data_IF_203777737512
#
_entry.id   IF_203777737512
#
_cell.length_a   1.000
_cell.length_b   1.000
_cell.length_c   1.000
_cell.angle_alpha   90.00
_cell.angle_beta   90.00
_cell.angle_gamma   90.00
#
_symmetry.space_group_name_H-M   'P 1'
#
loop_
_entity.id
_entity.type
_entity.pdbx_description
1 polymer ?
#
# COMPACT_ATOMS: atom_id res chain seq x y z
N UNK A 1 -12.42 -15.48 -5.35
CA UNK A 1 -13.35 -14.55 -6.63
C UNK A 1 -13.03 -13.36 -7.56
N UNK A 2 -12.72 -13.62 -8.95
CA UNK A 2 -11.94 -12.55 -9.66
C UNK A 2 -14.01 -11.45 -9.81
N UNK A 3 -13.30 -10.37 -9.23
CA UNK A 3 -14.19 -9.49 -9.80
C UNK A 3 -14.03 -8.42 -11.10
N UNK A 4 -12.18 -8.69 -11.43
CA UNK A 4 -12.53 -8.25 -12.51
C UNK A 4 -13.14 -9.20 -13.98
N UNK A 5 -14.13 -8.56 -14.67
CA UNK A 5 -14.48 -8.97 -16.14
C UNK A 5 -13.56 -9.36 -16.86
N UNK A 6 -14.26 -10.42 -17.71
CA UNK A 6 -13.29 -10.82 -19.20
C UNK A 6 -13.36 -9.77 -19.87
N UNK A 7 -14.52 -8.78 -19.71
CA UNK A 7 -14.65 -7.18 -20.98
C UNK A 7 -14.12 -6.47 -20.45
N UNK A 8 -13.84 -6.10 -18.82
CA UNK A 8 -12.62 -4.76 -18.90
C UNK A 8 -11.27 -5.54 -18.69
N UNK A 9 -11.04 -7.00 -18.81
CA UNK A 9 -9.63 -7.19 -19.23
C UNK A 9 -9.61 -6.92 -20.54
N UNK A 10 -10.51 -7.28 -21.23
CA UNK A 10 -10.21 -7.37 -22.67
C UNK A 10 -10.03 -5.90 -23.74
N UNK A 11 -11.11 -4.95 -22.78
CA UNK A 11 -11.02 -3.34 -23.12
C UNK A 11 -9.65 -2.86 -22.62
N UNK A 12 -8.95 -3.22 -21.63
CA UNK A 12 -7.34 -2.84 -20.87
C UNK A 12 -6.72 -3.08 -21.64
N UNK A 13 -6.45 -4.58 -22.93
CA UNK A 13 -5.84 -4.63 -23.58
C UNK A 13 -5.95 -4.20 -25.00
N UNK A 14 -7.25 -3.77 -25.59
CA UNK A 14 -7.47 -3.32 -26.30
C UNK A 14 -7.16 -1.85 -26.22
N UNK A 15 -6.83 -1.10 -25.58
CA UNK A 15 -6.17 0.14 -25.29
C UNK A 15 -5.19 -0.08 -25.11
N UNK A 16 -4.16 -0.80 -24.86
CA UNK A 16 -2.78 -1.17 -25.10
C UNK A 16 -2.27 -1.50 -26.53
N UNK A 17 -2.75 -2.46 -27.13
CA UNK A 17 -2.86 -3.01 -28.51
C UNK A 17 -3.02 -1.77 -29.71
N UNK A 18 -4.34 -1.02 -29.58
CA UNK A 18 -4.91 -0.14 -30.69
C UNK A 18 -5.39 0.97 -30.56
N UNK A 19 -5.15 1.70 -28.75
CA UNK A 19 -5.14 2.81 -28.62
C UNK A 19 -6.69 3.70 -28.58
N UNK A 20 -6.42 4.71 -28.09
CA UNK A 20 -7.84 5.49 -28.62
C UNK A 20 -7.59 6.69 -29.81
N UNK A 21 -9.04 7.61 -29.80
CA UNK A 21 -8.61 8.11 -30.67
C UNK A 21 -9.20 9.29 -29.96
N UNK A 22 -8.34 10.74 -29.75
CA UNK A 22 -8.93 11.46 -29.03
C UNK A 22 -9.29 12.56 -30.32
N UNK A 23 -10.87 12.84 -30.11
CA UNK A 23 -11.23 13.63 -31.30
C UNK A 23 -10.93 15.62 -30.95
N UNK A 24 -10.80 15.75 -32.02
CA UNK A 24 -10.43 17.27 -31.83
C UNK A 24 -11.45 18.43 -32.97
N UNK A 25 -12.07 19.47 -32.22
CA UNK A 25 -13.31 20.12 -32.52
C UNK A 25 -12.46 20.80 -33.71
N UNK A 26 -10.96 21.13 -33.83
CA UNK A 26 -9.95 22.19 -34.71
C UNK A 26 -9.32 21.46 -35.27
N UNK A 27 -9.17 20.13 -34.95
CA UNK A 27 -8.25 19.62 -35.84
C UNK A 27 -8.35 17.98 -36.27
N UNK A 28 -7.50 17.79 -36.87
CA UNK A 28 -7.66 16.31 -37.31
C UNK A 28 -7.91 15.25 -36.01
N UNK A 29 -8.61 13.93 -35.70
CA UNK A 29 -8.16 13.11 -34.85
C UNK A 29 -7.29 12.65 -34.24
N UNK A 30 -6.73 12.27 -33.13
CA UNK A 30 -5.68 11.54 -33.16
C UNK A 30 -5.72 10.47 -32.63
N UNK A 31 -5.01 9.23 -32.87
CA UNK A 31 -5.12 8.26 -32.56
C UNK A 31 -3.89 8.36 -31.08
N UNK A 32 -3.85 8.07 -30.19
CA UNK A 32 -3.25 7.69 -29.43
C UNK A 32 -2.39 6.60 -28.40
N UNK A 33 -1.24 6.14 -28.61
CA UNK A 33 -1.45 4.94 -28.08
C UNK A 33 0.09 4.61 -27.25
N UNK A 34 0.46 4.09 -26.25
CA UNK A 34 1.04 4.11 -24.80
C UNK A 34 1.22 2.45 -25.14
N UNK A 35 2.73 2.21 -25.09
CA UNK A 35 3.18 0.75 -24.61
C UNK A 35 3.43 0.49 -23.54
N UNK A 36 2.72 -0.80 -22.64
CA UNK A 36 3.14 -1.43 -21.00
C UNK A 36 3.99 -1.29 -20.92
N UNK A 37 5.36 -2.17 -21.44
CA UNK A 37 6.45 -1.71 -21.30
C UNK A 37 7.41 -0.76 -20.89
N UNK A 38 6.58 0.65 -21.68
CA UNK A 38 7.02 2.03 -21.07
C UNK A 38 8.21 2.48 -21.97
N UNK A 39 9.51 2.68 -21.39
CA UNK A 39 10.54 3.11 -21.62
C UNK A 39 12.10 1.98 -21.91
N UNK A 40 11.16 0.99 -21.52
CA UNK A 40 12.24 -0.31 -21.61
C UNK A 40 12.36 -1.48 -23.08
N UNK A 41 12.94 -2.20 -23.12
CA UNK A 41 12.46 -3.27 -24.02
C UNK A 41 11.49 -4.22 -23.29
N UNK A 42 10.53 -4.77 -24.14
CA UNK A 42 9.14 -5.71 -23.82
C UNK A 42 9.94 -7.18 -22.56
N UNK A 43 11.18 -7.39 -22.99
CA UNK A 43 11.69 -8.69 -22.67
C UNK A 43 11.88 -8.10 -20.83
N UNK A 44 12.86 -7.03 -20.83
CA UNK A 44 13.31 -5.95 -19.65
C UNK A 44 12.33 -6.03 -18.74
N UNK A 45 10.93 -5.30 -19.27
CA UNK A 45 9.84 -5.11 -18.48
C UNK A 45 9.62 -6.17 -17.80
N UNK A 46 9.38 -7.64 -18.64
CA UNK A 46 8.45 -8.67 -18.08
C UNK A 46 9.51 -9.56 -17.48
N UNK A 47 10.43 -9.52 -17.33
CA UNK A 47 11.49 -9.99 -16.37
C UNK A 47 11.52 -9.38 -14.83
N UNK A 48 10.93 -8.04 -14.85
CA UNK A 48 10.82 -7.32 -13.82
C UNK A 48 9.60 -7.97 -12.86
N UNK A 49 8.56 -9.00 -13.52
CA UNK A 49 7.45 -9.39 -12.89
C UNK A 49 7.36 -10.88 -13.04
N UNK A 50 8.49 -11.58 -13.82
CA UNK A 50 8.18 -12.87 -14.28
C UNK A 50 9.50 -13.39 -14.35
N UNK A 51 9.66 -14.88 -13.83
CA UNK A 51 10.71 -15.57 -13.82
C UNK A 51 10.80 -15.91 -15.37
N UNK A 52 10.88 -15.38 -16.07
CA UNK A 52 11.15 -15.73 -17.94
C UNK A 52 12.11 -17.47 -18.08
N UNK A 53 13.08 -17.65 -16.98
CA UNK A 53 13.71 -18.87 -17.33
C UNK A 53 13.49 -19.85 -16.81
N UNK A 54 12.59 -19.79 -15.89
CA UNK A 54 11.76 -20.57 -14.94
C UNK A 54 10.58 -21.56 -15.99
N UNK A 55 9.96 -20.40 -16.81
CA UNK A 55 8.71 -20.84 -17.27
C UNK A 55 9.12 -21.77 -18.34
N UNK A 56 7.39 -22.55 -18.50
CA UNK A 56 7.70 -23.52 -19.84
C UNK A 56 7.51 -22.49 -20.91
N UNK A 57 8.41 -23.13 -22.26
CA UNK A 57 8.49 -22.49 -23.41
C UNK A 57 7.45 -23.38 -24.50
N UNK A 58 6.64 -22.22 -25.30
CA UNK A 58 5.63 -22.68 -26.38
C UNK A 58 6.24 -23.36 -27.50
N UNK A 59 7.98 -22.75 -27.68
CA UNK A 59 8.80 -23.70 -28.59
C UNK A 59 9.93 -24.24 -28.41
N UNK A 60 9.72 -25.43 -28.97
CA UNK A 60 10.90 -26.58 -28.64
C UNK A 60 12.20 -26.44 -28.56
N UNK A 61 12.46 -25.25 -29.78
CA UNK A 61 13.42 -24.71 -30.25
C UNK A 61 14.37 -23.92 -28.83
N UNK A 62 14.16 -23.29 -28.15
CA UNK A 62 14.25 -23.05 -26.55
C UNK A 62 14.37 -23.61 -25.87
N UNK A 63 15.29 -22.67 -24.88
CA UNK A 63 15.19 -23.84 -23.80
C UNK A 63 14.20 -23.48 -22.25
N UNK A 64 13.89 -22.01 -22.51
CA UNK A 64 13.11 -21.47 -21.53
C UNK A 64 12.25 -20.24 -22.55
N UNK A 65 11.49 -19.71 -21.64
CA UNK A 65 10.42 -18.99 -22.35
C UNK A 65 11.47 -17.61 -22.75
N UNK A 66 12.06 -17.34 -21.54
CA UNK A 66 13.33 -16.05 -21.70
C UNK A 66 13.48 -15.73 -23.47
N UNK A 67 14.36 -17.48 -23.60
CA UNK A 67 15.14 -17.53 -24.61
C UNK A 67 14.34 -17.03 -25.97
N UNK A 68 12.88 -17.99 -25.94
CA UNK A 68 11.96 -18.35 -26.93
C UNK A 68 11.26 -16.44 -27.07
N UNK A 69 11.05 -16.21 -25.78
CA UNK A 69 10.60 -14.17 -26.20
C UNK A 69 11.41 -13.13 -26.53
N UNK A 70 12.58 -13.47 -26.70
CA UNK A 70 14.11 -12.64 -27.07
C UNK A 70 14.01 -13.25 -28.02
N UNK A 71 14.02 -14.01 -28.90
CA UNK A 71 14.07 -14.59 -30.05
C UNK A 71 12.57 -14.11 -30.98
N UNK A 72 11.58 -14.40 -31.02
CA UNK A 72 10.41 -13.79 -31.51
C UNK A 72 10.29 -12.41 -31.42
N UNK A 73 10.69 -11.53 -30.51
CA UNK A 73 10.67 -10.18 -30.44
C UNK A 73 11.83 -9.66 -31.15
N UNK A 74 13.38 -10.35 -31.27
CA UNK A 74 13.64 -9.66 -32.45
C UNK A 74 13.77 -10.08 -33.31
N UNK A 75 12.88 -11.17 -33.69
CA UNK A 75 12.74 -11.23 -35.60
C UNK A 75 11.55 -10.60 -35.58
N UNK A 76 10.92 -9.81 -34.70
CA UNK A 76 9.09 -9.18 -34.79
C UNK A 76 8.16 -10.67 -35.34
N UNK A 77 8.36 -11.86 -34.86
CA UNK A 77 7.00 -12.88 -35.02
C UNK A 77 6.19 -12.56 -34.33
N UNK A 78 6.13 -12.05 -33.24
CA UNK A 78 4.78 -11.91 -31.98
C UNK A 78 4.18 -10.39 -32.32
N UNK A 79 2.78 -10.44 -32.85
CA UNK A 79 2.10 -9.88 -32.90
C UNK A 79 2.13 -8.59 -31.63
N UNK A 80 1.36 -7.54 -31.67
CA UNK A 80 1.52 -6.51 -30.65
C UNK A 80 0.42 -7.05 -29.87
N UNK A 81 1.09 -6.98 -28.60
CA UNK A 81 0.19 -7.50 -27.38
C UNK A 81 -0.19 -8.96 -27.08
N UNK A 82 0.83 -9.52 -27.76
CA UNK A 82 0.66 -11.40 -27.86
C UNK A 82 0.74 -11.73 -26.41
N UNK A 83 1.66 -10.57 -25.60
CA UNK A 83 1.53 -11.04 -24.32
C UNK A 83 0.30 -11.36 -23.29
N UNK A 84 -1.01 -10.06 -23.68
CA UNK A 84 -2.42 -10.74 -23.20
C UNK A 84 -3.12 -11.71 -23.91
N UNK A 85 -2.49 -12.47 -24.49
CA UNK A 85 -2.57 -13.58 -25.24
C UNK A 85 -2.36 -15.08 -24.81
N UNK A 86 -1.08 -14.75 -24.25
CA UNK A 86 -0.71 -15.87 -23.87
C UNK A 86 -0.43 -16.28 -22.04
N UNK A 87 -1.00 -17.60 -22.16
CA UNK A 87 -1.52 -18.28 -20.75
C UNK A 87 -0.46 -18.34 -20.36
N UNK A 88 0.24 -18.36 -20.22
CA UNK A 88 1.87 -18.46 -19.14
C UNK A 88 1.75 -17.21 -18.38
N UNK A 89 1.40 -15.89 -18.60
CA UNK A 89 1.14 -14.45 -17.87
C UNK A 89 -0.11 -14.22 -16.87
N UNK A 90 -1.03 -15.35 -17.36
CA UNK A 90 -2.61 -15.40 -16.69
C UNK A 90 -2.97 -13.78 -16.81
N UNK A 91 -2.75 -12.79 -17.39
CA UNK A 91 -3.22 -11.69 -17.60
C UNK A 91 -4.73 -11.91 -18.20
N UNK A 92 -5.28 -12.75 -18.91
CA UNK A 92 -6.82 -13.02 -19.28
C UNK A 92 -7.37 -13.60 -18.29
N UNK A 93 -6.82 -14.58 -17.39
CA UNK A 93 -7.41 -15.97 -17.09
C UNK A 93 -7.08 -16.13 -15.96
N UNK A 94 -5.91 -15.19 -15.52
CA UNK A 94 -5.53 -15.78 -13.51
C UNK A 94 -6.67 -14.82 -13.18
N UNK A 95 -5.82 -14.88 -12.00
CA UNK A 95 -6.19 -13.79 -10.45
C UNK A 95 -6.41 -12.11 -11.25
N UNK A 96 -6.99 -11.53 -9.85
CA UNK A 96 -7.48 -9.84 -10.31
C UNK A 96 -5.86 -9.34 -9.95
N UNK A 97 -5.26 -10.04 -9.02
CA UNK A 97 -4.13 -9.43 -8.43
C UNK A 97 -2.95 -9.31 -9.54
N UNK A 98 -2.68 -10.21 -10.26
CA UNK A 98 -1.70 -11.01 -10.92
C UNK A 98 -1.87 -9.78 -12.25
N UNK A 99 -3.04 -9.34 -12.71
CA UNK A 99 -3.21 -8.21 -13.79
C UNK A 99 -3.01 -6.76 -13.21
N UNK A 100 -3.19 -6.60 -11.69
CA UNK A 100 -3.61 -5.58 -11.06
C UNK A 100 -1.62 -5.01 -10.60
N UNK A 101 -1.01 -5.91 -10.54
CA UNK A 101 0.46 -5.96 -10.36
C UNK A 101 1.12 -5.41 -11.60
N UNK A 102 0.78 -6.42 -12.42
CA UNK A 102 0.75 -5.78 -14.03
C UNK A 102 1.09 -4.08 -14.51
N UNK A 103 -0.49 -3.60 -14.20
CA UNK A 103 -0.70 -2.61 -13.99
C UNK A 103 0.40 -1.50 -13.21
N UNK A 104 0.43 -1.68 -12.01
CA UNK A 104 1.52 -1.27 -11.50
C UNK A 104 2.36 -1.14 -11.97
N UNK A 105 2.77 -1.80 -12.48
CA UNK A 105 4.36 -2.67 -13.05
C UNK A 105 4.24 -1.33 -14.52
N UNK A 106 3.28 -1.15 -15.23
CA UNK A 106 3.16 -0.58 -16.25
C UNK A 106 3.34 0.77 -15.87
N UNK A 107 3.06 1.38 -14.65
CA UNK A 107 3.25 2.39 -14.92
C UNK A 107 4.03 3.00 -13.26
N UNK A 108 4.65 2.13 -13.06
CA UNK A 108 5.77 2.21 -12.55
C UNK A 108 7.16 3.66 -12.79
N UNK A 109 7.55 3.85 -11.92
CA UNK A 109 7.96 5.70 -12.60
C UNK A 109 9.54 4.94 -13.37
N UNK A 110 9.69 3.75 -13.29
CA UNK A 110 11.25 2.95 -13.35
C UNK A 110 10.90 2.53 -15.12
N UNK A 111 9.86 2.03 -15.32
CA UNK A 111 9.16 1.75 -16.38
C UNK A 111 8.55 2.61 -17.35
N UNK A 112 7.77 3.65 -16.98
CA UNK A 112 6.76 4.23 -17.78
C UNK A 112 7.16 5.36 -18.60
N UNK A 113 7.29 6.05 -19.49
CA UNK A 113 7.70 6.73 -20.70
C UNK A 113 6.82 8.25 -19.57
N UNK A 114 7.81 9.42 -18.92
CA UNK A 114 7.20 10.70 -18.65
C UNK A 114 7.29 11.48 -19.54
N UNK A 115 7.55 11.61 -20.95
CA UNK A 115 6.75 11.92 -21.90
C UNK A 115 5.81 11.57 -22.54
N UNK A 116 5.36 10.71 -22.43
CA UNK A 116 4.32 9.81 -23.19
C UNK A 116 2.77 10.06 -22.50
N UNK A 117 1.96 9.44 -22.60
CA UNK A 117 0.32 9.44 -22.78
C UNK A 117 0.36 8.68 -21.19
N UNK A 118 1.53 7.98 -20.41
CA UNK A 118 1.14 7.46 -19.43
C UNK A 118 -0.23 7.73 -18.49
N UNK A 119 -0.18 8.98 -18.24
CA UNK A 119 -1.38 9.75 -17.22
C UNK A 119 -2.91 9.41 -17.95
N UNK A 120 -3.04 9.85 -19.22
CA UNK A 120 -4.36 9.23 -19.37
C UNK A 120 -4.41 7.71 -19.92
N UNK A 121 -3.86 6.99 -20.03
CA UNK A 121 -3.66 5.77 -19.97
C UNK A 121 -4.20 5.23 -18.34
N UNK A 122 -3.64 5.96 -17.87
CA UNK A 122 -4.02 5.38 -16.33
C UNK A 122 -5.01 6.01 -15.86
N UNK A 123 -5.69 6.76 -16.50
CA UNK A 123 -6.93 7.53 -16.10
C UNK A 123 -7.83 6.37 -16.46
N UNK A 124 -7.71 6.24 -18.12
CA UNK A 124 -8.74 5.28 -18.77
C UNK A 124 -8.25 4.01 -18.11
N UNK A 125 -7.58 2.99 -17.42
CA UNK A 125 -7.68 2.15 -17.17
C UNK A 125 -8.45 2.31 -15.63
N UNK A 126 -8.14 2.98 -15.02
CA UNK A 126 -8.85 3.62 -13.77
C UNK A 126 -10.22 3.76 -13.93
N UNK A 127 -10.40 4.31 -14.46
CA UNK A 127 -11.87 4.49 -14.92
C UNK A 127 -12.82 2.68 -15.57
N UNK A 128 -12.15 2.01 -15.93
CA UNK A 128 -12.38 0.64 -16.64
C UNK A 128 -12.38 -0.36 -15.14
N UNK A 129 -11.17 -0.16 -14.21
CA UNK A 129 -11.40 -0.88 -13.49
C UNK A 129 -12.02 -0.02 -12.02
N UNK A 130 -12.83 0.64 -11.81
CA UNK A 130 -13.46 0.95 -11.42
C UNK A 130 -14.84 0.50 -11.13
N UNK A 131 -15.38 0.07 -12.60
CA UNK A 131 -16.71 -0.50 -12.98
C UNK A 131 -16.16 -1.72 -12.12
N UNK A 132 -15.31 -2.36 -11.73
CA UNK A 132 -15.14 -3.99 -11.45
C UNK A 132 -14.55 -3.94 -9.81
N UNK A 133 -14.79 -2.48 -8.91
CA UNK A 133 -14.15 -2.83 -8.07
C UNK A 133 -13.04 -1.99 -7.62
N UNK A 134 -12.04 -2.22 -8.44
CA UNK A 134 -11.05 -1.79 -7.86
C UNK A 134 -10.40 -0.21 -8.44
N UNK A 135 -8.94 0.54 -7.65
CA UNK A 135 -8.39 1.85 -8.29
C UNK A 135 -6.77 1.23 -8.02
N UNK A 136 -6.65 1.69 -9.11
CA UNK A 136 -4.77 2.04 -8.92
C UNK A 136 -4.91 3.58 -8.43
N UNK A 137 -4.34 3.66 -7.29
CA UNK A 137 -3.67 5.15 -6.53
C UNK A 137 -2.52 5.14 -6.15
N UNK A 138 -1.84 6.48 -6.03
CA UNK A 138 -0.60 7.06 -6.09
C UNK A 138 -0.64 6.32 -4.51
N UNK A 139 0.42 5.51 -4.28
CA UNK A 139 0.56 4.71 -2.74
C UNK A 139 2.05 5.46 -2.26
N UNK A 140 2.93 5.59 -2.94
CA UNK A 140 4.31 6.87 -2.56
C UNK A 140 4.91 7.16 -3.51
N UNK A 141 6.00 7.52 -3.48
CA UNK A 141 6.69 8.85 -4.31
C UNK A 141 8.09 8.01 -3.98
N UNK A 142 8.77 8.00 -5.52
CA UNK A 142 10.51 7.54 -6.27
C UNK A 142 10.71 8.57 -7.01
N UNK A 143 11.78 9.33 -6.39
CA UNK A 143 12.43 10.39 -6.57
C UNK A 143 11.44 11.30 -7.03
N UNK A 144 10.14 11.99 -6.40
CA UNK A 144 9.21 13.10 -6.84
C UNK A 144 8.30 12.30 -8.00
N UNK A 145 8.31 11.32 -8.40
CA UNK A 145 7.39 10.32 -9.22
C UNK A 145 6.49 9.60 -8.04
N UNK A 146 4.92 9.58 -8.37
CA UNK A 146 4.03 9.29 -8.05
C UNK A 146 4.17 7.44 -8.57
N UNK A 147 4.36 6.43 -7.18
CA UNK A 147 4.60 5.00 -7.10
C UNK A 147 2.89 4.95 -6.67
N UNK A 148 2.54 3.87 -8.36
CA UNK A 148 0.86 2.90 -7.83
C UNK A 148 1.26 2.24 -7.60
N UNK A 149 0.02 1.85 -6.65
CA UNK A 149 -0.27 0.38 -6.33
C UNK A 149 -2.00 0.49 -6.15
N UNK A 150 -2.66 -0.60 -5.91
CA UNK A 150 -4.18 -1.15 -6.31
C UNK A 150 -4.81 -1.37 -4.77
N UNK A 151 -6.17 -0.89 -4.78
CA UNK A 151 -7.14 -1.35 -3.72
C UNK A 151 -8.56 -1.76 -4.49
N UNK A 152 -9.57 -2.32 -3.40
CA UNK A 152 -10.89 -2.65 -4.07
C UNK A 152 -11.55 -1.18 -3.37
N UNK A 153 -12.31 -0.70 -4.46
CA UNK A 153 -13.10 0.27 -4.23
C UNK A 153 -14.35 -0.47 -2.97
N UNK A 154 -15.23 0.24 -1.78
CA UNK A 154 -16.56 -0.25 -1.66
C UNK A 154 -17.42 -0.53 -2.25
N UNK A 155 -18.63 -0.97 -2.03
CA UNK A 155 -19.32 -1.29 -2.71
C UNK A 155 -20.70 -0.11 -3.16
N UNK A 156 -20.82 0.74 -1.25
CA UNK A 156 -21.07 2.04 -1.59
C UNK A 156 -20.60 3.27 -2.73
N UNK A 157 -19.01 3.23 -2.32
CA UNK A 157 -18.62 3.90 -3.48
C UNK A 157 -19.11 3.61 -4.93
N UNK A 158 -18.80 2.13 -4.94
CA UNK A 158 -19.22 2.26 -6.61
C UNK A 158 -20.73 2.25 -6.78
N UNK A 159 -21.43 2.08 -6.10
CA UNK A 159 -22.82 2.58 -6.86
C UNK A 159 -23.55 3.99 -6.39
N UNK A 160 -22.47 4.80 -5.53
CA UNK A 160 -22.81 6.22 -5.64
C UNK A 160 -21.81 6.79 -6.61
N UNK A 161 -20.71 6.46 -6.90
CA UNK A 161 -19.83 6.72 -7.74
C UNK A 161 -18.88 7.89 -7.11
N UNK A 162 -19.33 8.41 -5.70
CA UNK A 162 -18.72 9.24 -4.69
C UNK A 162 -17.49 9.04 -3.83
N UNK A 163 -16.62 9.72 -3.66
CA UNK A 163 -16.15 9.65 -2.73
C UNK A 163 -16.81 9.10 -1.24
N UNK A 164 -16.31 8.41 -0.66
CA UNK A 164 -16.59 8.06 1.00
C UNK A 164 -15.69 8.19 1.77
N UNK A 165 -15.71 8.84 3.08
CA UNK A 165 -14.73 9.08 4.00
C UNK A 165 -14.97 7.72 5.08
N UNK A 166 -13.63 7.93 5.24
CA UNK A 166 -12.74 7.12 6.46
C UNK A 166 -14.26 6.24 7.44
N UNK A 167 -14.65 7.12 8.21
CA UNK A 167 -15.93 6.57 9.40
C UNK A 167 -16.66 5.73 8.66
N UNK A 168 -17.28 6.56 7.42
CA UNK A 168 -18.41 5.98 6.89
C UNK A 168 -17.78 4.83 6.12
N UNK A 169 -16.97 4.68 5.55
CA UNK A 169 -16.32 3.29 4.97
C UNK A 169 -16.23 2.15 5.68
N UNK A 170 -15.60 2.83 7.23
CA UNK A 170 -15.01 1.82 8.12
C UNK A 170 -16.51 1.56 9.19
N UNK A 171 -17.58 1.60 9.10
CA UNK A 171 -18.52 1.95 10.05
C UNK A 171 -18.47 0.78 10.88
N UNK A 172 -19.31 -0.61 9.88
CA UNK A 172 -19.37 -1.53 10.94
C UNK A 172 -17.98 -2.17 11.69
N UNK A 173 -16.68 -1.77 11.23
CA UNK A 173 -15.56 -1.79 11.56
C UNK A 173 -15.14 -1.18 13.45
N UNK A 174 -16.08 0.30 13.24
CA UNK A 174 -15.89 1.09 14.32
C UNK A 174 -16.74 0.31 14.89
N UNK A 175 -18.09 0.30 14.42
CA UNK A 175 -19.19 0.32 15.93
C UNK A 175 -19.18 -1.33 16.73
N UNK A 176 -18.20 -2.62 15.72
CA UNK A 176 -17.89 -3.44 16.33
C UNK A 176 -16.31 -3.51 17.06
N UNK A 177 -16.42 -2.43 17.10
CA UNK A 177 -14.53 -2.42 18.22
C UNK A 177 -13.68 -2.99 17.00
N UNK A 178 -14.07 -3.64 15.87
CA UNK A 178 -12.77 -4.52 14.97
C UNK A 178 -11.71 -3.95 14.61
N UNK A 179 -11.51 -2.02 15.28
CA UNK A 179 -10.95 -1.38 14.82
C UNK A 179 -10.26 -0.73 15.46
N UNK A 180 -8.89 -1.18 15.69
CA UNK A 180 -8.08 0.01 16.81
C UNK A 180 -7.65 1.40 16.63
N UNK A 181 -8.66 2.08 16.57
CA UNK A 181 -8.20 3.60 16.61
C UNK A 181 -7.19 4.29 17.84
N UNK A 182 -5.76 4.57 16.57
CA UNK A 182 -5.61 5.34 17.72
C UNK A 182 -5.68 6.87 18.48
N UNK A 183 -6.19 7.10 19.71
CA UNK A 183 -5.88 8.20 19.91
C UNK A 183 -4.93 9.28 19.75
N UNK A 184 -5.66 10.76 18.81
CA UNK A 184 -5.06 11.56 18.94
C UNK A 184 -5.65 13.21 19.76
N UNK A 185 -4.37 13.08 20.35
CA UNK A 185 -3.77 14.47 21.40
C UNK A 185 -4.47 15.79 21.22
N UNK A 186 -5.27 16.78 21.69
CA UNK A 186 -5.60 17.79 21.32
C UNK A 186 -4.21 18.77 20.52
N UNK A 187 -2.86 18.35 21.13
CA UNK A 187 -1.77 19.18 20.76
C UNK A 187 -1.63 18.48 19.63
N UNK A 188 -2.02 17.47 19.14
CA UNK A 188 -1.42 17.19 17.57
C UNK A 188 -3.01 17.27 16.86
N UNK A 189 -3.96 17.36 16.90
CA UNK A 189 -5.39 18.24 16.56
C UNK A 189 -5.02 19.72 16.28
N UNK A 190 -4.14 20.16 17.13
CA UNK A 190 -4.11 21.90 16.87
C UNK A 190 -2.68 21.93 15.81
N UNK A 191 -1.89 20.66 15.63
CA UNK A 191 -0.89 20.95 14.75
C UNK A 191 -1.76 20.39 13.67
N UNK A 192 -2.82 19.97 13.11
CA UNK A 192 -3.27 19.44 12.03
C UNK A 192 -4.16 20.55 11.54
N UNK A 193 -5.45 20.83 12.47
CA UNK A 193 -5.89 22.33 12.21
C UNK A 193 -5.21 23.59 11.68
N UNK A 194 -3.44 23.76 12.48
CA UNK A 194 -2.66 24.67 11.81
C UNK A 194 -2.15 24.52 10.24
N UNK A 195 -1.69 23.32 10.34
CA UNK A 195 -1.70 22.23 8.83
C UNK A 195 -2.76 23.06 7.37
N UNK A 196 -3.98 22.69 7.96
CA UNK A 196 -5.44 22.57 7.30
C UNK A 196 -5.24 24.52 6.90
N UNK A 197 -5.38 25.04 8.04
CA UNK A 197 -4.84 26.47 7.49
C UNK A 197 -4.49 27.20 6.60
N UNK A 198 -2.53 26.57 6.72
CA UNK A 198 -1.74 27.15 5.39
C UNK A 198 -1.74 26.82 4.63
N UNK A 199 -3.17 25.58 4.26
CA UNK A 199 -3.22 25.06 2.87
C UNK A 199 -4.69 25.22 2.57
N UNK A 200 -5.35 26.17 2.97
CA UNK A 200 -7.09 26.72 3.11
C UNK A 200 -7.17 27.67 2.16
N UNK A 201 -7.00 27.12 0.36
CA UNK A 201 -7.63 28.34 -0.85
C UNK A 201 -8.52 28.43 -0.99
N UNK A 202 -8.72 29.76 -1.69
CA UNK A 202 -9.89 29.58 -1.99
C UNK A 202 -10.59 29.04 -3.68
N UNK A 203 -11.50 28.63 -3.65
CA UNK A 203 -12.32 27.73 -4.58
C UNK A 203 -12.86 28.71 -5.36
N UNK A 204 -13.09 28.70 -6.65
CA UNK A 204 -14.65 29.32 -7.43
C UNK A 204 -15.50 27.81 -7.78
N UNK A 205 -16.98 28.11 -7.10
CA UNK A 205 -17.15 27.43 -7.68
C UNK A 205 -18.58 28.34 -8.44
N UNK A 206 -19.75 27.20 -9.87
CA UNK A 206 -20.86 27.88 -9.99
C UNK A 206 -21.56 27.29 -9.74
N UNK A 207 -22.79 28.14 -8.93
CA UNK A 207 -24.30 27.30 -8.39
C UNK A 207 -25.05 27.07 -9.07
N UNK A 208 -26.55 26.30 -8.92
CA UNK A 208 -27.38 26.08 -10.05
C UNK A 208 -28.06 26.78 -10.94
N UNK A 209 -27.55 28.27 -10.78
CA UNK A 209 -28.57 29.26 -11.34
C UNK A 209 -27.13 29.83 -12.09
N UNK A 210 -26.26 29.55 -12.32
CA UNK A 210 -25.03 29.79 -13.39
C UNK A 210 -23.84 31.09 -12.15
N UNK A 211 -24.40 31.18 -11.26
CA UNK A 211 -23.66 32.59 -10.71
C UNK A 211 -22.15 31.62 -9.72
N UNK A 212 -21.16 32.70 -10.28
CA UNK A 212 -19.79 32.20 -9.40
C UNK A 212 -19.84 32.77 -8.30
N UNK A 213 -19.35 31.63 -7.23
CA UNK A 213 -18.69 32.24 -6.01
C UNK A 213 -17.50 31.91 -5.29
N UNK A 214 -17.20 32.11 -4.65
CA UNK A 214 -15.94 31.65 -3.85
C UNK A 214 -16.40 31.15 -2.27
N UNK A 215 -15.35 29.61 -2.25
CA UNK A 215 -15.63 28.80 -1.04
C UNK A 215 -14.07 28.54 -0.82
N UNK A 216 -13.73 28.38 0.86
CA UNK A 216 -13.01 28.22 0.88
C UNK A 216 -12.81 26.78 0.71
N UNK A 217 -11.37 25.95 0.92
CA UNK A 217 -11.31 24.25 0.82
C UNK A 217 -11.71 23.87 2.12
N UNK A 218 -11.90 24.39 3.47
CA UNK A 218 -12.51 24.17 4.74
C UNK A 218 -13.94 24.00 4.95
N UNK A 219 -14.52 25.26 4.33
CA UNK A 219 -16.24 25.14 3.94
C UNK A 219 -16.51 24.09 2.84
N UNK A 220 -15.58 23.91 1.99
CA UNK A 220 -16.23 22.95 0.98
C UNK A 220 -15.55 21.28 1.46
N UNK A 221 -15.15 21.16 2.28
CA UNK A 221 -14.37 20.08 3.27
C UNK A 221 -16.02 20.03 4.12
N UNK A 222 -15.75 20.93 5.24
CA UNK A 222 -17.57 20.70 5.82
C UNK A 222 -18.60 20.51 5.13
N UNK A 223 -19.03 21.17 3.80
CA UNK A 223 -19.66 20.64 2.90
C UNK A 223 -19.93 19.13 2.33
N UNK A 224 -18.69 18.57 2.19
CA UNK A 224 -18.72 17.28 1.79
C UNK A 224 -18.92 16.51 2.96
N UNK A 225 -18.24 16.74 4.41
CA UNK A 225 -19.22 16.05 5.36
C UNK A 225 -20.47 15.94 5.10
N UNK A 226 -21.02 17.29 5.36
CA UNK A 226 -22.53 17.01 5.28
C UNK A 226 -23.46 16.20 4.62
N UNK A 227 -22.52 16.04 3.27
CA UNK A 227 -23.38 15.21 2.28
C UNK A 227 -23.46 13.55 3.17
N UNK A 228 -22.36 13.10 3.93
CA UNK A 228 -22.08 12.14 4.33
C UNK A 228 -22.92 11.69 5.66
N UNK A 229 -22.82 12.93 6.46
CA UNK A 229 -23.16 12.49 7.70
C UNK A 229 -23.69 13.89 8.86
N UNK A 230 -24.45 14.00 9.39
CA UNK A 230 -24.60 15.56 10.18
C UNK A 230 -22.96 15.76 11.10
N UNK A 231 -22.73 16.83 10.89
CA UNK A 231 -21.28 16.93 11.54
C UNK A 231 -21.94 17.65 13.46
N UNK A 232 -20.77 16.00 13.66
CA UNK A 232 -21.33 16.66 15.26
C UNK A 232 -19.76 16.53 16.28
N UNK A 233 -20.14 17.56 17.55
CA UNK A 233 -18.72 17.52 18.08
C UNK A 233 -19.13 17.22 19.94
N UNK A 234 -18.35 16.73 20.68
CA UNK A 234 -18.32 17.20 21.93
C UNK A 234 -17.86 18.34 22.65
N UNK A 235 -18.87 18.87 23.31
CA UNK A 235 -18.84 20.38 24.08
C UNK A 235 -17.85 20.05 25.32
N UNK A 236 -16.43 20.98 25.42
CA UNK A 236 -15.73 20.76 26.01
C UNK A 236 -15.93 20.31 27.57
N UNK A 237 -16.96 21.05 28.00
CA UNK A 237 -17.50 21.56 29.23
C UNK A 237 -18.65 20.72 30.01
N UNK A 238 -19.61 20.42 29.10
CA UNK A 238 -20.73 19.31 29.51
C UNK A 238 -20.66 18.05 29.06
N UNK A 239 -19.66 17.89 27.59
CA UNK A 239 -19.36 16.84 27.17
C UNK A 239 -20.45 15.86 26.68
N UNK A 240 -21.38 16.79 26.25
CA UNK A 240 -22.82 16.74 25.15
C UNK A 240 -22.18 16.96 23.96
N UNK A 241 -22.61 15.41 22.77
CA UNK A 241 -22.39 15.60 21.54
C UNK A 241 -23.79 15.87 20.81
N UNK A 242 -23.26 17.18 20.06
CA UNK A 242 -24.18 18.12 19.19
C UNK A 242 -23.67 18.15 18.22
N UNK A 243 -24.84 18.67 17.42
CA UNK A 243 -24.19 19.42 16.25
C UNK A 243 -23.64 20.20 15.95
N UNK A 244 -22.38 20.25 15.10
CA UNK A 244 -21.53 21.42 15.33
C UNK A 244 -21.13 22.44 13.71
N UNK A 245 -21.26 23.54 13.66
CA UNK A 245 -21.17 24.00 12.44
C UNK A 245 -19.53 24.36 11.99
N UNK A 246 -18.72 24.44 13.66
CA UNK A 246 -17.31 24.99 13.53
C UNK A 246 -15.98 23.65 13.44
N UNK A 247 -15.66 24.26 12.03
CA UNK A 247 -14.77 22.80 11.71
C UNK A 247 -13.60 22.76 12.57
N UNK A 248 -12.75 23.95 13.25
CA UNK A 248 -11.62 23.96 13.59
C UNK A 248 -12.11 22.96 15.25
N UNK A 249 -13.67 23.68 15.79
CA UNK A 249 -13.89 22.49 17.25
C UNK A 249 -14.81 21.17 16.61
N UNK A 250 -14.72 20.57 15.30
CA UNK A 250 -15.03 19.77 14.77
C UNK A 250 -13.59 18.77 14.93
N UNK A 251 -12.64 19.28 14.52
CA UNK A 251 -11.51 18.35 14.62
C UNK A 251 -11.13 18.37 15.74
N UNK A 252 -11.25 19.34 16.65
CA UNK A 252 -10.67 19.35 18.17
C UNK A 252 -11.33 18.30 19.02
N UNK A 253 -12.47 18.39 19.30
CA UNK A 253 -13.41 17.61 19.62
C UNK A 253 -14.50 16.98 19.79
N UNK A 254 -13.56 15.75 18.42
CA UNK A 254 -14.34 14.46 18.21
C UNK A 254 -13.30 13.31 17.98
N UNK A 255 -14.02 12.21 17.87
CA UNK A 255 -13.43 10.99 17.78
C UNK A 255 -12.56 10.82 16.10
N UNK A 256 -11.53 9.84 16.59
CA UNK A 256 -10.00 9.72 15.45
C UNK A 256 -10.57 9.86 14.29
N UNK A 257 -11.83 8.81 14.09
CA UNK A 257 -12.26 8.36 12.62
C UNK A 257 -12.95 10.03 11.93
N UNK A 258 -13.11 10.53 12.82
CA UNK A 258 -14.06 12.52 12.25
C UNK A 258 -13.02 13.04 11.54
N UNK A 259 -11.41 13.07 12.98
CA UNK A 259 -10.20 13.47 11.79
C UNK A 259 -9.88 13.29 10.93
N UNK A 260 -9.67 11.94 10.97
CA UNK A 260 -9.51 11.14 9.45
C UNK A 260 -10.34 11.63 8.04
N UNK A 261 -11.57 11.55 8.59
CA UNK A 261 -12.40 12.56 7.39
C UNK A 261 -12.09 13.52 7.05
N UNK A 262 -11.91 14.20 7.90
CA UNK A 262 -11.61 15.60 7.69
C UNK A 262 -9.88 16.02 6.95
N UNK A 263 -9.36 14.90 7.32
CA UNK A 263 -7.71 14.86 6.35
C UNK A 263 -8.05 14.29 4.98
N UNK A 264 -9.12 13.37 5.04
CA UNK A 264 -9.37 12.93 3.31
C UNK A 264 -10.17 13.97 2.72
N UNK A 265 -10.89 14.23 3.35
CA UNK A 265 -11.55 15.11 2.20
C UNK A 265 -11.23 16.56 2.03
N UNK A 266 -10.52 17.08 2.89
CA UNK A 266 -9.89 18.44 2.70
C UNK A 266 -8.49 18.09 1.51
N UNK A 267 -8.32 16.47 1.81
CA UNK A 267 -7.03 16.65 0.27
C UNK A 267 -7.26 16.73 -0.73
N UNK A 268 -8.86 16.56 -1.13
CA UNK A 268 -9.60 16.83 -2.43
C UNK A 268 -9.49 18.44 -2.92
N UNK A 269 -9.51 19.37 -2.25
CA UNK A 269 -9.07 20.92 -2.40
C UNK A 269 -7.80 21.36 -2.07
N UNK A 270 -6.77 20.47 -1.96
CA UNK A 270 -5.54 20.94 -1.74
C UNK A 270 -4.61 20.41 -2.40
N UNK A 271 -3.25 20.86 -2.49
CA UNK A 271 -1.87 20.41 -3.18
C UNK A 271 -1.04 19.02 -2.57
N UNK A 272 -0.82 18.19 -3.40
CA UNK A 272 0.54 17.20 -3.47
C UNK A 272 1.18 17.45 -1.57
N UNK A 273 1.98 18.73 -1.77
CA UNK A 273 2.53 19.59 -0.83
C UNK A 273 1.82 19.01 0.90
N UNK A 274 0.51 19.61 0.91
CA UNK A 274 -0.35 18.88 1.69
C UNK A 274 -0.20 17.18 2.57
N UNK A 275 -0.18 16.55 1.09
CA UNK A 275 -0.31 14.66 1.37
C UNK A 275 1.02 14.59 2.43
N UNK A 276 2.41 15.64 1.76
CA UNK A 276 3.19 15.05 2.41
C UNK A 276 3.83 15.45 3.33
N UNK A 277 2.86 16.99 3.88
CA UNK A 277 3.19 17.37 5.09
C UNK A 277 2.18 16.95 6.19
N UNK A 278 1.18 16.56 5.88
CA UNK A 278 0.32 15.55 6.68
C UNK A 278 0.79 14.23 7.43
N UNK A 279 1.06 13.54 5.96
CA UNK A 279 2.40 12.37 6.38
C UNK A 279 3.55 11.95 7.41
N UNK A 280 4.15 13.50 7.10
CA UNK A 280 5.16 13.60 8.08
C UNK A 280 4.39 13.87 9.37
N UNK A 281 3.55 14.81 9.62
CA UNK A 281 2.98 15.12 10.73
C UNK A 281 2.44 13.78 11.44
N UNK A 282 2.21 12.76 10.44
CA UNK A 282 1.49 11.34 11.40
C UNK A 282 2.85 10.40 11.51
N UNK A 283 3.88 10.52 10.78
CA UNK A 283 4.86 10.03 11.04
C UNK A 283 5.72 10.02 12.14
N UNK A 284 5.60 11.10 12.08
CA UNK A 284 6.63 12.09 13.60
C UNK A 284 6.30 11.74 14.83
N UNK A 285 4.67 11.68 14.89
CA UNK A 285 4.02 11.03 15.99
C UNK A 285 3.56 10.01 15.85
N UNK A 286 4.25 8.87 15.36
CA UNK A 286 3.57 7.58 15.49
C UNK A 286 2.84 6.95 15.05
N UNK A 287 2.05 7.65 14.55
CA UNK A 287 0.41 7.31 14.17
C UNK A 287 0.96 5.87 13.00
N UNK A 288 0.52 4.85 12.64
CA UNK A 288 0.16 4.01 12.20
C UNK A 288 -0.19 4.00 10.77
N UNK A 289 -0.89 5.22 10.16
CA UNK A 289 -2.00 5.74 9.44
C UNK A 289 -0.84 6.91 8.42
N UNK A 290 -1.15 6.55 6.79
CA UNK A 290 -0.93 7.22 6.38
C UNK A 290 -2.35 7.96 4.73
N UNK A 291 -2.17 9.42 4.11
CA UNK A 291 -3.11 9.38 3.46
C UNK A 291 -1.77 8.98 2.39
N UNK A 292 -3.05 7.98 1.48
CA UNK A 292 -2.40 7.70 0.19
C UNK A 292 -3.61 7.64 -0.88
N UNK A 293 -3.36 8.45 -1.86
CA UNK A 293 -4.31 8.48 -3.14
C UNK A 293 -5.71 8.81 -2.04
N UNK A 294 -5.85 9.83 -1.78
CA UNK A 294 -7.48 10.53 -0.64
C UNK A 294 -7.60 9.73 -0.05
N UNK A 295 -7.27 8.37 0.55
CA UNK A 295 -7.75 7.88 1.63
C UNK A 295 -6.96 7.19 2.63
N UNK A 296 -7.14 7.59 3.79
CA UNK A 296 -6.53 6.77 5.06
C UNK A 296 -6.29 5.87 4.91
N UNK A 297 -5.56 4.88 5.13
CA UNK A 297 -4.85 3.65 4.88
C UNK A 297 -3.83 3.52 6.38
N UNK A 298 -3.89 2.28 7.11
CA UNK A 298 -2.79 1.72 7.55
C UNK A 298 -1.36 1.86 6.95
N UNK A 299 -0.29 2.33 7.55
CA UNK A 299 0.90 2.97 7.07
C UNK A 299 1.28 1.33 7.34
N UNK A 300 1.15 0.22 6.49
CA UNK A 300 1.66 -1.53 7.29
C UNK A 300 2.86 -1.26 7.70
N UNK A 301 3.15 -2.31 8.88
CA UNK A 301 4.11 -2.62 10.02
C UNK A 301 4.87 -2.68 9.04
N UNK A 302 5.67 -1.70 9.23
CA UNK A 302 7.28 -1.07 8.04
C UNK A 302 8.34 -1.51 9.16
N UNK A 303 9.39 -1.67 9.33
CA UNK A 303 10.69 -1.46 9.88
C UNK A 303 11.33 -0.27 9.66
N UNK A 304 11.03 0.58 10.99
CA UNK A 304 11.49 1.78 10.49
C UNK A 304 12.42 2.29 9.60
N UNK A 305 13.78 1.20 9.65
CA UNK A 305 15.11 1.70 9.00
C UNK A 305 15.19 0.20 8.30
N UNK A 306 14.83 -0.43 7.48
CA UNK A 306 15.20 -1.41 6.43
C UNK A 306 16.66 -1.04 5.95
N UNK A 307 16.12 0.03 5.49
CA UNK A 307 17.59 0.97 4.75
C UNK A 307 19.06 0.57 5.34
N UNK A 308 18.70 0.39 6.38
CA UNK A 308 20.09 0.26 7.25
C UNK A 308 20.55 -1.29 7.74
N UNK A 309 20.04 -2.16 7.38
CA UNK A 309 20.05 -3.57 7.37
C UNK A 309 21.35 -3.30 6.28
N UNK A 310 22.58 -3.95 6.66
CA UNK A 310 23.59 -3.92 5.57
C UNK A 310 23.77 -5.15 5.09
N UNK A 311 23.12 -6.34 5.64
CA UNK A 311 22.96 -7.75 5.35
C UNK A 311 22.08 -7.92 4.10
N UNK A 312 22.22 -8.01 2.93
CA UNK A 312 20.94 -7.82 1.58
C UNK A 312 20.18 -9.00 2.47
N UNK A 313 20.62 -10.40 2.75
CA UNK A 313 19.46 -11.39 3.37
C UNK A 313 18.46 -10.99 4.02
N UNK A 314 18.70 -10.54 5.32
CA UNK A 314 18.14 -10.02 6.47
C UNK A 314 17.28 -9.01 6.04
N UNK A 315 18.33 -8.02 5.66
CA UNK A 315 17.04 -7.40 4.57
C UNK A 315 15.99 -7.63 3.55
N UNK A 316 15.95 -8.54 2.74
CA UNK A 316 15.19 -9.58 2.08
C UNK A 316 13.65 -10.19 2.53
N UNK A 317 14.30 -10.48 4.16
CA UNK A 317 13.50 -11.57 4.37
C UNK A 317 12.39 -10.65 5.41
N UNK A 318 13.17 -9.14 6.01
CA UNK A 318 12.30 -8.72 6.73
C UNK A 318 10.95 -8.22 5.66
N UNK A 319 11.94 -7.49 4.69
CA UNK A 319 10.86 -6.86 3.60
C UNK A 319 10.03 -7.37 3.12
N UNK A 320 10.44 -9.31 2.99
CA UNK A 320 8.75 -9.94 2.80
C UNK A 320 8.17 -10.56 3.58
N UNK A 321 8.25 -10.27 5.00
CA UNK A 321 7.47 -10.36 6.15
C UNK A 321 7.03 -9.13 6.32
N UNK A 322 7.09 -8.30 5.92
CA UNK A 322 6.64 -6.91 6.33
C UNK A 322 5.17 -6.88 5.05
N UNK A 323 5.84 -7.17 3.89
CA UNK A 323 5.04 -7.46 2.78
C UNK A 323 3.97 -8.24 2.69
N UNK A 324 4.31 -9.38 3.11
CA UNK A 324 3.19 -10.70 3.86
C UNK A 324 2.09 -9.85 4.68
N UNK A 325 2.45 -8.95 5.89
CA UNK A 325 1.93 -9.06 7.01
C UNK A 325 1.05 -8.36 6.66
N UNK A 326 1.30 -6.89 5.82
CA UNK A 326 0.34 -5.76 5.29
C UNK A 326 -0.58 -6.05 4.45
N UNK A 327 -0.31 -7.91 3.84
CA UNK A 327 -1.03 -8.45 2.55
C UNK A 327 -2.93 -7.98 3.47
N UNK A 328 -3.56 -8.02 2.33
CA UNK A 328 -5.39 -8.22 2.69
C UNK A 328 -5.38 -9.65 2.53
N UNK A 329 -4.72 -10.45 1.97
CA UNK A 329 -4.74 -11.99 2.40
C UNK A 329 -4.44 -12.78 3.61
N UNK A 330 -5.52 -13.07 4.31
CA UNK A 330 -5.66 -14.08 5.67
C UNK A 330 -4.24 -14.83 5.52
N UNK A 331 -4.64 -15.57 4.43
CA UNK A 331 -3.14 -17.07 4.25
C UNK A 331 -1.72 -16.20 4.64
N UNK A 332 -1.91 -14.98 4.01
CA UNK A 332 -0.49 -14.28 3.95
C UNK A 332 0.06 -13.83 5.01
N UNK A 333 -0.68 -14.21 6.37
CA UNK A 333 -0.22 -14.13 8.17
C UNK A 333 0.72 -14.99 8.54
N UNK A 334 0.53 -16.34 7.56
CA UNK A 334 1.47 -17.44 7.92
C UNK A 334 2.74 -17.21 7.18
N UNK A 335 2.57 -16.94 6.08
CA UNK A 335 3.89 -16.53 5.09
C UNK A 335 4.63 -15.75 6.02
N UNK A 336 3.89 -14.54 6.26
CA UNK A 336 4.59 -13.10 7.48
C UNK A 336 5.29 -14.11 8.79
N UNK A 337 4.48 -15.12 9.12
CA UNK A 337 5.19 -15.32 10.32
C UNK A 337 6.27 -16.22 10.09
N UNK A 338 6.54 -17.33 8.90
CA UNK A 338 7.28 -17.93 8.60
C UNK A 338 8.85 -17.04 7.89
N UNK A 339 8.67 -15.51 7.66
CA UNK A 339 9.44 -15.14 6.60
C UNK A 339 10.16 -13.93 7.91
N UNK A 340 9.23 -13.60 8.80
CA UNK A 340 9.86 -12.95 10.02
C UNK A 340 10.70 -14.12 11.21
N UNK A 341 10.20 -15.17 10.96
CA UNK A 341 11.52 -15.99 11.85
C UNK A 341 12.12 -16.56 11.28
N UNK A 342 11.86 -16.64 10.11
CA UNK A 342 13.56 -16.84 9.08
C UNK A 342 14.78 -15.45 9.26
N UNK A 343 13.87 -14.34 9.08
CA UNK A 343 14.77 -13.18 9.34
C UNK A 343 15.58 -13.31 11.11
N UNK A 344 14.53 -13.95 11.91
CA UNK A 344 15.37 -13.87 13.29
C UNK A 344 16.47 -14.47 13.14
N UNK A 345 16.26 -15.80 12.41
CA UNK A 345 16.87 -17.15 12.79
C UNK A 345 18.74 -16.35 11.66
N UNK A 346 18.01 -16.09 11.18
CA UNK A 346 19.11 -15.22 9.97
C UNK A 346 19.96 -13.94 10.79
N UNK A 347 19.33 -13.32 11.40
CA UNK A 347 19.96 -12.49 12.58
C UNK A 347 20.78 -13.05 13.06
N UNK A 348 20.79 -13.76 14.20
CA UNK A 348 21.20 -15.35 14.90
C UNK A 348 22.57 -15.61 14.74
N UNK A 349 22.96 -15.61 13.35
CA UNK A 349 23.97 -15.46 12.67
C UNK A 349 24.80 -14.41 12.07
N UNK A 350 23.88 -12.99 12.05
CA UNK A 350 24.31 -12.00 11.48
C UNK A 350 26.57 -11.71 11.79
N UNK A 351 27.01 -11.89 12.82
CA UNK A 351 28.28 -12.06 12.64
C UNK A 351 28.61 -13.61 12.29
N UNK A 352 29.27 -13.33 10.75
CA UNK A 352 29.33 -14.68 10.13
C UNK A 352 30.79 -15.38 10.44
N UNK A 353 31.57 -13.66 11.47
CA UNK A 353 32.86 -14.45 11.93
C UNK A 353 32.90 -15.58 13.86
N UNK A 354 31.86 -15.75 14.19
CA UNK A 354 31.22 -15.93 15.23
C UNK A 354 30.28 -17.13 15.06
N UNK A 355 30.34 -18.24 15.86
CA UNK A 355 29.24 -19.59 16.08
C UNK A 355 27.98 -18.53 16.59
N UNK A 356 27.08 -19.20 16.45
CA UNK A 356 25.54 -18.81 16.26
C UNK A 356 25.19 -17.99 17.86
N UNK A 357 26.05 -18.75 18.81
CA UNK A 357 25.34 -18.53 20.58
C UNK A 357 26.19 -17.28 20.38
N UNK A 358 28.13 -17.22 20.46
CA UNK A 358 27.88 -16.25 20.21
C UNK A 358 27.75 -14.77 19.80
N UNK A 359 27.39 -15.00 18.64
CA UNK A 359 26.54 -14.15 17.75
C UNK A 359 25.44 -13.53 18.52
N UNK A 360 24.35 -14.41 19.17
CA UNK A 360 23.33 -13.64 19.80
C UNK A 360 24.06 -13.58 21.16
N UNK A 361 24.93 -13.75 21.92
CA UNK A 361 25.48 -13.29 23.06
C UNK A 361 25.61 -11.54 22.68
N UNK A 362 26.65 -11.46 21.79
CA UNK A 362 27.31 -10.54 21.02
C UNK A 362 26.36 -9.09 20.99
N UNK A 363 25.13 -9.36 19.94
CA UNK A 363 23.89 -8.65 19.53
C UNK A 363 22.88 -8.51 21.25
N UNK A 364 22.61 -8.81 22.20
CA UNK A 364 22.25 -8.78 23.85
C UNK A 364 23.55 -7.99 24.60
N UNK A 365 24.64 -8.35 24.05
CA UNK A 365 25.41 -7.38 24.84
C UNK A 365 24.94 -5.90 24.31
N UNK A 366 25.48 -5.62 22.72
CA UNK A 366 25.00 -4.33 22.15
C UNK A 366 23.52 -3.69 22.52
N UNK A 367 22.59 -4.78 22.58
CA UNK A 367 21.72 -4.10 22.66
C UNK A 367 20.68 -4.03 24.29
N UNK A 368 21.97 -4.62 25.19
CA UNK A 368 21.71 -4.09 26.59
C UNK A 368 22.38 -3.14 27.49
N UNK A 369 22.70 -2.46 26.54
CA UNK A 369 23.55 -1.32 27.03
C UNK A 369 25.04 -2.00 28.05
N UNK A 370 25.45 -2.63 28.26
CA UNK A 370 26.01 -3.62 29.61
C UNK A 370 25.08 -3.68 30.62
N UNK A 371 23.61 -3.32 30.66
CA UNK A 371 22.78 -3.77 31.94
C UNK A 371 22.52 -5.50 32.18
N UNK A 372 22.66 -5.56 33.38
CA UNK A 372 22.81 -7.33 33.67
C UNK A 372 21.00 -7.29 33.16
N UNK A 373 19.90 -6.46 33.65
CA UNK A 373 18.09 -6.68 33.84
C UNK A 373 18.13 -6.48 32.88
N UNK A 374 18.42 -5.64 31.69
CA UNK A 374 17.97 -5.54 29.94
C UNK A 374 18.86 -6.97 29.31
N UNK A 375 20.08 -7.50 29.82
CA UNK A 375 20.81 -8.56 29.34
C UNK A 375 19.92 -9.62 29.44
N UNK A 376 19.84 -10.26 30.75
CA UNK A 376 18.99 -11.35 30.96
C UNK A 376 17.52 -11.39 29.88
N UNK A 377 16.78 -10.26 30.55
CA UNK A 377 15.26 -9.99 29.60
C UNK A 377 15.67 -10.39 27.75
N UNK A 378 16.71 -9.62 27.17
CA UNK A 378 16.79 -10.56 26.04
C UNK A 378 17.04 -11.50 25.78
N UNK A 379 17.80 -12.38 26.22
CA UNK A 379 18.69 -13.36 26.87
C UNK A 379 17.71 -14.36 26.53
N UNK A 380 16.51 -14.08 27.73
CA UNK A 380 15.32 -15.13 27.78
C UNK A 380 14.54 -14.88 26.53
N UNK A 381 14.26 -13.68 25.86
CA UNK A 381 13.42 -13.39 24.74
C UNK A 381 13.83 -14.25 23.65
N UNK A 382 15.43 -14.26 23.39
CA UNK A 382 15.55 -14.99 22.19
C UNK A 382 15.35 -16.37 22.30
N UNK A 383 16.08 -17.26 23.57
CA UNK A 383 15.72 -18.53 23.96
C UNK A 383 13.84 -19.01 23.49
N UNK A 384 13.33 -17.68 23.86
CA UNK A 384 11.84 -18.47 24.08
C UNK A 384 11.21 -18.07 22.70
N UNK A 385 12.07 -16.87 21.85
CA UNK A 385 11.16 -17.14 20.42
C UNK A 385 11.73 -18.40 19.96
N UNK A 386 12.74 -18.66 19.67
CA UNK A 386 13.68 -19.83 19.51
C UNK A 386 12.69 -21.57 19.38
N UNK A 387 12.79 -21.47 20.88
CA UNK A 387 11.59 -22.56 21.49
C UNK A 387 10.60 -22.51 20.57
N UNK A 388 9.60 -21.40 20.65
CA UNK A 388 8.49 -21.12 19.89
C UNK A 388 8.36 -21.79 19.06
N UNK A 389 9.10 -21.32 17.82
CA UNK A 389 9.51 -21.25 16.57
C UNK A 389 10.00 -23.23 16.54
N UNK A 390 10.32 -23.91 17.41
CA UNK A 390 10.57 -25.51 17.03
C UNK A 390 9.36 -25.88 17.87
N UNK A 391 8.75 -25.43 18.62
CA UNK A 391 7.50 -26.42 19.03
C UNK A 391 6.36 -25.62 18.53
N UNK A 392 5.81 -24.86 17.60
CA UNK A 392 4.79 -24.82 16.89
C UNK A 392 5.07 -24.28 15.19
N UNK A 393 4.18 -24.99 14.49
CA UNK A 393 4.45 -24.81 13.26
C UNK A 393 4.08 -23.68 11.99
N UNK A 394 5.51 -23.56 12.33
CA UNK A 394 5.78 -21.72 12.04
C UNK A 394 7.11 -22.40 10.61
N UNK A 395 8.04 -22.71 11.07
CA UNK A 395 8.76 -23.68 9.87
C UNK A 395 9.11 -24.66 9.24
N UNK A 396 8.42 -25.51 10.36
CA UNK A 396 8.74 -26.95 9.83
C UNK A 396 7.50 -27.65 9.96
N UNK A 397 6.92 -28.31 8.85
CA UNK A 397 5.69 -28.54 8.49
C UNK A 397 6.15 -30.36 9.07
N UNK A 398 7.14 -30.51 9.94
CA UNK A 398 6.98 -31.71 10.95
C UNK A 398 5.69 -32.09 11.67
N UNK A 399 5.15 -33.26 11.16
CA UNK A 399 4.04 -33.49 11.78
C UNK A 399 3.75 -33.79 13.68
N UNK A 400 4.51 -33.47 14.25
CA UNK A 400 4.76 -33.71 15.63
C UNK A 400 4.85 -31.95 16.27
N UNK A 401 4.48 -31.04 16.01
CA UNK A 401 3.94 -29.82 15.98
C UNK A 401 2.98 -29.43 16.20
N UNK A 402 3.09 -28.26 16.81
CA UNK A 402 1.30 -27.92 17.40
C UNK A 402 1.29 -26.72 16.07
N UNK A 403 -0.41 -27.28 15.65
CA UNK A 403 -0.67 -26.03 14.77
C UNK A 403 -0.89 -24.81 15.18
N UNK A 404 -1.16 -23.46 14.32
CA UNK A 404 -1.51 -22.60 15.31
C UNK A 404 -3.00 -22.45 14.30
N UNK A 405 -4.30 -22.24 15.36
CA UNK A 405 -5.50 -22.77 15.02
C UNK A 405 -6.41 -21.18 14.83
N UNK A 406 -5.69 -20.66 15.72
CA UNK A 406 -6.29 -19.04 14.95
C UNK A 406 -5.50 -17.92 14.24
N UNK A 407 -5.96 -17.21 13.29
CA UNK A 407 -5.18 -16.02 12.49
C UNK A 407 -4.89 -14.82 13.14
N UNK A 408 -5.79 -15.12 14.58
CA UNK A 408 -5.01 -14.12 15.32
C UNK A 408 -4.08 -14.11 15.90
N UNK A 409 -3.69 -15.27 16.37
CA UNK A 409 -2.00 -16.09 16.87
C UNK A 409 -0.89 -15.50 15.72
N UNK A 410 -1.28 -15.81 14.60
CA UNK A 410 -0.31 -15.52 13.57
C UNK A 410 0.35 -14.19 14.14
N UNK A 411 -0.74 -13.23 14.25
CA UNK A 411 -0.21 -11.76 14.34
C UNK A 411 0.31 -11.75 15.62
N UNK A 412 -0.09 -11.99 16.83
CA UNK A 412 0.66 -11.88 17.96
C UNK A 412 2.12 -12.74 17.69
N UNK A 413 2.21 -13.59 17.25
CA UNK A 413 3.53 -14.24 16.73
C UNK A 413 4.08 -13.33 15.87
N UNK A 414 3.51 -12.83 15.10
CA UNK A 414 4.68 -11.87 13.72
C UNK A 414 5.08 -10.71 15.03
N UNK A 415 4.20 -9.88 15.61
CA UNK A 415 4.40 -8.72 16.42
C UNK A 415 5.48 -8.98 17.36
N UNK A 416 5.44 -10.30 18.32
CA UNK A 416 6.11 -10.65 18.83
C UNK A 416 7.82 -10.80 18.52
N UNK A 417 8.22 -11.17 17.47
CA UNK A 417 9.17 -11.68 16.87
C UNK A 417 9.60 -10.20 16.18
N UNK A 418 8.96 -9.50 15.79
CA UNK A 418 8.94 -8.30 14.56
C UNK A 418 9.90 -7.30 16.21
N UNK A 419 9.12 -7.23 17.15
CA UNK A 419 9.26 -6.13 18.18
C UNK A 419 10.85 -6.65 18.83
N UNK A 420 11.44 -7.70 18.65
CA UNK A 420 12.75 -8.07 19.13
C UNK A 420 13.76 -7.68 18.14
N UNK A 421 13.30 -7.68 16.71
CA UNK A 421 13.89 -7.62 15.62
C UNK A 421 14.33 -5.87 15.19
N UNK A 422 12.75 -5.52 15.50
CA UNK A 422 13.33 -3.99 15.23
C UNK A 422 14.47 -3.87 16.11
N UNK A 423 14.41 -4.01 17.55
CA UNK A 423 15.13 -3.25 18.41
C UNK A 423 16.68 -3.56 18.29
N UNK A 424 16.58 -5.24 18.14
CA UNK A 424 18.27 -5.93 17.66
C UNK A 424 18.93 -5.17 16.37
N UNK A 425 18.14 -4.77 15.30
CA UNK A 425 18.48 -3.99 14.03
C UNK A 425 19.18 -2.16 14.28
N UNK A 426 18.56 -2.47 15.33
CA UNK A 426 19.06 -0.33 15.98
C UNK A 426 20.52 -0.65 16.58
N UNK A 427 20.95 -2.01 17.01
CA UNK A 427 22.46 -1.91 17.50
C UNK A 427 23.26 -2.56 17.20
N UNK A 428 22.80 -2.92 15.60
CA UNK A 428 23.49 -3.59 14.49
C UNK A 428 24.62 -2.54 14.38
N UNK A 429 25.76 -2.64 14.40
CA UNK A 429 26.97 -2.16 13.45
C UNK A 429 27.90 -2.57 11.86
#
# INVERSE_FOLDING_TARGET
MRNITEITRRDIFDLFQHGYVEESIWFDDRNINYCYFGRLSEIEFLKKLYRLEEMTNNDRRYRNAEEEIQAHTFNSDYEPGWVFRDDRFELLKGEDNILLDFLCAVFHPENRNEKGYWEEYLRKINELLRADGYELYESDKMSQRSVFSWRRITQEELASGKFIPFSVRNKKAIEAKNLNLPSIPKRIRYEIINLLNRYDENLYETDETGLNYSISGKQATFRDIGENYTPHAFDDKSGIYSVTEDFDHFIMCNYPSYVFDTIELFSRYSNEKFVDEINLLLKRNNFTYKLAGGKIESSGMSLRNTAAIAEPGLKELVEQASNLYNSKIISDKQFAVEKIWDALERLKTYYTNLDKKKSVEKIVDDMSNQNDKYKKLFDEEFAQLTKIGNEFRIRHHETNKTDIIDNNYYSYFYHRCFALLELALKYLN
#
